data_IF_398029587699
#
_entry.id   IF_398029587699
#
_cell.length_a   1.000
_cell.length_b   1.000
_cell.length_c   1.000
_cell.angle_alpha   90.00
_cell.angle_beta   90.00
_cell.angle_gamma   90.00
#
_symmetry.space_group_name_H-M   'P 1'
#
loop_
_entity.id
_entity.type
_entity.pdbx_description
1 polymer ?
#
# COMPACT_ATOMS: atom_id res chain seq x y z
N UNK A 1 14.94 1.28 15.72
CA UNK A 1 14.63 1.36 14.16
C UNK A 1 14.02 2.81 13.97
N UNK A 2 14.87 3.69 13.39
CA UNK A 2 14.49 4.98 13.43
C UNK A 2 13.22 4.86 12.30
N UNK A 3 11.82 5.70 13.20
CA UNK A 3 10.68 5.67 12.19
C UNK A 3 10.95 7.23 11.18
N UNK A 4 11.24 6.93 10.13
CA UNK A 4 11.11 8.02 9.14
C UNK A 4 9.52 8.52 9.58
N UNK A 5 9.80 9.64 10.20
CA UNK A 5 8.69 10.57 10.05
C UNK A 5 9.01 11.80 9.12
N UNK A 6 8.58 11.94 7.91
CA UNK A 6 8.21 12.74 6.89
C UNK A 6 9.00 14.28 7.41
N UNK A 7 10.09 14.72 7.34
CA UNK A 7 9.93 16.40 7.83
C UNK A 7 9.14 17.14 6.95
N UNK A 8 8.68 18.28 8.30
CA UNK A 8 8.00 19.57 7.30
C UNK A 8 8.59 19.92 6.10
N UNK A 9 10.08 19.66 5.85
CA UNK A 9 10.19 20.05 4.18
C UNK A 9 10.09 19.62 3.14
N UNK A 10 10.14 18.29 3.43
CA UNK A 10 9.32 17.26 2.83
C UNK A 10 7.69 17.12 2.29
N UNK A 11 7.33 16.86 2.94
CA UNK A 11 6.07 17.23 3.12
C UNK A 11 5.45 18.56 2.61
N UNK A 12 5.93 19.74 2.59
CA UNK A 12 5.60 21.07 1.48
C UNK A 12 6.77 20.98 0.03
N UNK A 13 7.94 20.11 -0.14
CA UNK A 13 7.97 19.57 -1.28
C UNK A 13 6.79 18.84 -1.96
N UNK A 14 6.58 17.65 -1.13
CA UNK A 14 5.34 17.23 -1.66
C UNK A 14 4.02 17.57 -2.15
N UNK A 15 3.64 18.54 -0.77
CA UNK A 15 2.89 19.15 -1.24
C UNK A 15 2.60 20.34 -2.25
N UNK A 16 3.56 21.19 -2.60
CA UNK A 16 3.79 21.81 -3.87
C UNK A 16 3.99 21.29 -5.40
N UNK A 17 4.15 19.60 -4.71
CA UNK A 17 3.95 18.72 -6.24
C UNK A 17 2.95 18.54 -6.68
N UNK A 18 1.88 18.36 -5.87
CA UNK A 18 0.74 18.06 -6.41
C UNK A 18 0.06 19.78 -6.35
N UNK A 19 0.34 20.45 -5.47
CA UNK A 19 -0.25 21.82 -5.67
C UNK A 19 0.07 22.96 -7.47
N UNK A 20 -0.48 22.69 -8.22
CA UNK A 20 0.59 23.00 -9.53
C UNK A 20 0.46 24.59 -9.88
N UNK A 21 -0.97 24.95 -8.97
CA UNK A 21 -1.52 26.53 -9.30
C UNK A 21 -0.92 27.15 -8.05
N UNK A 22 -0.27 26.54 -7.54
CA UNK A 22 0.41 27.08 -6.14
C UNK A 22 -0.82 28.00 -4.85
N UNK A 23 -1.86 27.42 -5.23
CA UNK A 23 -3.47 28.64 -4.41
C UNK A 23 -3.21 28.18 -3.02
N UNK A 24 -2.36 26.95 -2.57
CA UNK A 24 -2.33 26.24 -1.05
C UNK A 24 -3.29 25.37 -0.66
N UNK A 25 -3.73 24.99 -1.75
CA UNK A 25 -5.00 23.46 -1.75
C UNK A 25 -4.68 22.62 -2.87
N UNK A 26 -4.80 21.08 -2.36
CA UNK A 26 -4.95 20.40 -3.73
C UNK A 26 -6.64 20.08 -4.28
N UNK A 27 -6.73 20.83 -5.76
CA UNK A 27 -8.20 20.34 -6.42
C UNK A 27 -7.81 19.04 -6.49
N UNK A 28 -9.01 18.52 -6.89
CA UNK A 28 -9.47 17.53 -7.20
C UNK A 28 -8.90 16.74 -9.11
N UNK A 29 -8.76 18.48 -9.21
CA UNK A 29 -8.23 18.02 -10.83
C UNK A 29 -6.45 17.88 -10.40
N UNK A 30 -6.19 18.42 -9.80
CA UNK A 30 -4.38 18.18 -9.13
C UNK A 30 -3.93 17.21 -8.91
N UNK A 31 -4.95 16.94 -7.80
CA UNK A 31 -4.53 15.00 -7.00
C UNK A 31 -4.87 13.94 -8.08
N UNK A 32 -5.85 14.44 -9.27
CA UNK A 32 -5.92 13.32 -10.77
C UNK A 32 -4.30 13.42 -11.22
N UNK A 33 -4.24 14.41 -11.78
CA UNK A 33 -2.94 14.74 -12.40
C UNK A 33 -1.65 13.88 -11.73
N UNK A 34 -1.22 14.28 -10.55
CA UNK A 34 -0.30 14.13 -9.70
C UNK A 34 -0.42 12.11 -9.35
N UNK A 35 -1.45 12.14 -9.51
CA UNK A 35 -1.78 10.45 -8.86
C UNK A 35 -1.06 9.73 -10.63
N UNK A 36 -1.54 10.14 -11.62
CA UNK A 36 -1.13 10.00 -12.75
C UNK A 36 0.10 9.92 -13.22
N UNK A 37 0.85 10.96 -12.84
CA UNK A 37 2.11 11.17 -12.87
C UNK A 37 3.04 10.36 -12.01
N UNK A 38 2.60 9.93 -11.14
CA UNK A 38 3.13 8.75 -10.00
C UNK A 38 3.20 7.05 -10.41
N UNK A 39 2.51 7.51 -11.45
CA UNK A 39 2.80 6.16 -12.32
C UNK A 39 1.82 4.97 -11.91
N UNK A 40 1.26 4.65 -10.54
CA UNK A 40 0.12 4.09 -10.16
C UNK A 40 -1.45 4.13 -11.45
N UNK A 41 -1.86 3.56 -11.66
CA UNK A 41 -3.34 3.39 -12.64
C UNK A 41 -4.10 3.51 -12.04
N UNK A 42 -4.27 4.48 -10.57
CA UNK A 42 -5.61 4.65 -10.08
C UNK A 42 -6.93 4.98 -11.15
N UNK A 43 -7.55 3.92 -10.98
CA UNK A 43 -9.08 4.61 -11.62
C UNK A 43 -9.90 5.62 -10.74
N UNK A 44 -10.93 6.32 -12.28
CA UNK A 44 -11.21 7.56 -11.34
C UNK A 44 -12.15 7.34 -10.12
N UNK A 45 -12.65 5.96 -10.31
CA UNK A 45 -13.54 5.38 -8.86
C UNK A 45 -12.93 5.71 -7.68
N UNK A 46 -11.34 4.83 -7.53
CA UNK A 46 -10.56 4.83 -6.61
C UNK A 46 -9.57 5.95 -6.24
N UNK A 47 -9.65 6.99 -7.40
CA UNK A 47 -9.50 8.64 -6.99
C UNK A 47 -10.38 9.43 -6.30
N UNK A 48 -11.84 8.99 -7.18
CA UNK A 48 -12.47 9.89 -6.33
C UNK A 48 -12.31 9.31 -4.85
N UNK A 49 -12.82 8.03 -4.07
CA UNK A 49 -12.92 7.50 -2.48
C UNK A 49 -11.42 8.04 -2.25
N UNK A 50 -10.48 7.87 -2.45
CA UNK A 50 -9.28 8.38 -1.88
C UNK A 50 -9.64 10.07 -1.58
N UNK A 51 -9.75 10.65 -2.38
CA UNK A 51 -9.60 12.28 -2.31
C UNK A 51 -11.07 12.41 -1.30
N UNK A 52 -11.66 11.93 -1.58
CA UNK A 52 -13.10 12.14 -0.38
C UNK A 52 -12.58 11.42 0.92
N UNK A 53 -11.77 10.51 0.96
CA UNK A 53 -11.14 10.04 2.28
C UNK A 53 -10.11 10.97 3.12
N UNK A 54 -9.65 11.61 2.36
CA UNK A 54 -8.74 12.76 2.64
C UNK A 54 -9.21 14.26 2.79
N UNK A 55 -10.28 14.66 1.88
CA UNK A 55 -11.02 15.96 2.23
C UNK A 55 -12.32 15.76 3.29
N UNK A 56 -12.09 15.60 4.30
CA UNK A 56 -12.77 15.51 5.52
C UNK A 56 -13.10 16.44 5.93
N UNK A 57 -12.51 17.99 5.34
CA UNK A 57 -13.57 19.27 5.34
C UNK A 57 -14.97 18.80 4.57
N UNK A 58 -14.67 18.36 3.52
CA UNK A 58 -15.78 18.34 2.31
C UNK A 58 -16.01 19.30 1.46
N UNK A 59 -14.93 20.43 1.61
CA UNK A 59 -14.39 21.79 1.08
C UNK A 59 -14.54 21.55 -0.33
N UNK A 60 -14.16 20.25 -0.84
CA UNK A 60 -13.98 19.57 -2.22
C UNK A 60 -12.42 19.88 -2.78
N UNK A 61 -11.78 20.25 -1.55
CA UNK A 61 -10.12 20.67 -1.79
C UNK A 61 -9.25 19.73 -0.75
N UNK A 62 -8.11 19.40 -0.46
CA UNK A 62 -7.37 19.10 0.15
C UNK A 62 -6.27 19.86 0.55
N UNK A 63 -6.61 20.83 1.77
CA UNK A 63 -5.97 21.59 2.55
C UNK A 63 -4.34 21.04 3.25
N UNK A 64 -3.38 21.88 3.49
CA UNK A 64 -2.21 21.39 4.14
C UNK A 64 -1.87 20.07 5.28
N UNK A 65 -3.09 20.68 5.79
CA UNK A 65 -3.05 19.82 7.31
C UNK A 65 -3.61 18.53 7.10
N UNK A 66 -4.98 18.56 6.20
CA UNK A 66 -5.23 17.16 5.53
C UNK A 66 -4.51 16.49 4.49
N UNK A 67 -3.88 17.20 3.98
CA UNK A 67 -2.42 16.54 3.32
C UNK A 67 -1.46 15.87 4.28
N UNK A 68 -0.92 16.62 5.36
CA UNK A 68 -0.37 16.13 6.37
C UNK A 68 -0.79 14.55 7.03
N UNK A 69 -2.34 14.76 7.15
CA UNK A 69 -2.81 13.89 8.01
C UNK A 69 -3.20 12.48 7.00
N UNK A 70 -2.76 12.81 6.02
CA UNK A 70 -3.16 11.96 5.09
C UNK A 70 -1.82 11.13 4.75
N UNK A 71 -0.42 11.78 5.01
CA UNK A 71 1.05 11.11 4.67
C UNK A 71 1.51 10.21 5.93
N UNK A 72 0.94 11.16 7.34
CA UNK A 72 1.16 10.66 8.43
C UNK A 72 0.14 9.40 8.21
N UNK A 73 -0.70 9.05 8.14
CA UNK A 73 -1.57 8.12 7.89
C UNK A 73 -0.62 6.93 6.72
N UNK A 74 -0.16 7.41 6.03
CA UNK A 74 0.40 6.80 4.56
C UNK A 74 1.59 5.80 5.44
N UNK A 75 2.14 5.98 6.44
CA UNK A 75 2.46 4.84 6.81
C UNK A 75 1.72 3.32 6.60
N UNK A 76 0.11 4.14 6.22
CA UNK A 76 -0.45 2.48 6.25
C UNK A 76 -1.11 2.67 4.83
N UNK A 77 -0.32 3.48 3.78
CA UNK A 77 -0.79 3.77 2.32
C UNK A 77 -0.47 2.65 1.22
N UNK A 78 -0.05 1.70 2.22
CA UNK A 78 0.20 0.57 0.91
C UNK A 78 -0.78 -0.45 0.28
N UNK A 79 -2.30 0.23 0.15
CA UNK A 79 -3.45 -0.33 0.62
C UNK A 79 -3.82 -1.05 1.01
N UNK A 80 -4.25 -0.90 2.47
CA UNK A 80 -4.70 -2.36 3.20
C UNK A 80 -6.25 -3.32 1.82
N UNK A 81 -6.62 -2.12 1.58
CA UNK A 81 -7.39 -2.79 0.24
C UNK A 81 -6.89 -3.68 -1.21
N UNK A 82 -5.70 -3.02 -1.38
CA UNK A 82 -4.84 -4.21 -2.18
C UNK A 82 -4.26 -5.01 -1.95
N UNK A 83 -3.68 -5.22 -0.61
CA UNK A 83 -3.21 -5.89 0.28
C UNK A 83 -3.93 -7.11 0.03
N UNK A 84 -5.49 -6.89 0.90
CA UNK A 84 -6.97 -7.51 0.91
C UNK A 84 -7.10 -8.15 -0.22
N UNK A 85 -6.95 -7.48 -1.54
CA UNK A 85 -7.38 -7.91 -2.96
C UNK A 85 -5.85 -9.08 -3.39
N UNK A 86 -5.00 -8.84 -3.09
CA UNK A 86 -3.84 -9.65 -3.26
C UNK A 86 -3.89 -11.16 -2.42
N UNK A 87 -3.90 -10.99 -1.14
CA UNK A 87 -4.34 -11.53 -0.13
C UNK A 87 -5.26 -13.01 -0.20
N UNK A 88 -6.54 -12.11 -0.66
CA UNK A 88 -7.43 -13.72 -1.52
C UNK A 88 -7.41 -13.95 -2.81
N UNK A 89 -6.13 -13.48 -3.34
CA UNK A 89 -5.52 -14.37 -4.60
C UNK A 89 -5.32 -15.26 -4.07
N UNK A 90 -3.95 -15.34 -2.64
CA UNK A 90 -3.63 -16.36 -2.04
C UNK A 90 -4.27 -17.41 -1.28
N UNK A 91 -4.92 -17.00 -0.44
CA UNK A 91 -5.82 -17.65 0.14
C UNK A 91 -6.94 -18.15 -0.54
N UNK A 92 -6.60 -19.46 -0.82
CA UNK A 92 -7.53 -19.99 -2.03
C UNK A 92 -8.75 -21.03 -1.24
N UNK A 93 -9.05 -21.09 0.17
CA UNK A 93 -9.53 -21.91 1.68
C UNK A 93 -10.39 -20.45 1.82
N UNK A 94 -10.01 -19.41 1.92
CA UNK A 94 -10.93 -18.43 2.13
C UNK A 94 -11.25 -18.35 4.41
N UNK A 95 -9.88 -18.72 4.60
CA UNK A 95 -9.90 -19.08 6.15
C UNK A 95 -9.22 -17.72 6.53
N UNK A 96 -8.72 -16.76 5.79
CA UNK A 96 -7.86 -15.85 6.22
C UNK A 96 -6.59 -15.74 6.66
N UNK A 97 -5.97 -16.80 6.71
CA UNK A 97 -4.60 -17.05 6.55
C UNK A 97 -4.02 -17.54 5.00
N UNK A 98 -2.84 -17.66 4.92
CA UNK A 98 -2.17 -18.11 3.52
C UNK A 98 -1.34 -19.54 4.22
N UNK A 99 -1.65 -20.77 3.45
CA UNK A 99 -0.65 -21.88 4.06
C UNK A 99 0.31 -22.04 2.84
N UNK A 100 1.56 -22.63 3.21
CA UNK A 100 2.84 -23.49 2.54
C UNK A 100 2.05 -23.75 1.08
N UNK A 101 1.04 -24.34 1.05
CA UNK A 101 0.46 -25.20 0.09
C UNK A 101 -0.26 -23.93 -1.15
N UNK A 102 -1.28 -23.59 -0.40
CA UNK A 102 -1.80 -22.28 -1.11
C UNK A 102 -0.56 -21.25 -1.62
N UNK A 103 0.23 -20.84 -0.68
CA UNK A 103 1.59 -19.69 -1.01
C UNK A 103 1.92 -20.78 -3.10
N UNK A 104 2.42 -21.50 -3.01
CA UNK A 104 3.20 -22.38 -3.51
C UNK A 104 2.00 -23.04 -4.86
N UNK A 105 1.00 -22.94 -4.64
CA UNK A 105 0.03 -23.11 -5.55
C UNK A 105 -0.17 -21.64 -6.67
N UNK A 106 -0.31 -20.80 -6.05
CA UNK A 106 -0.09 -19.28 -6.51
C UNK A 106 0.88 -19.07 -7.07
N UNK A 107 2.48 -19.20 -6.70
CA UNK A 107 3.21 -18.90 -7.05
C UNK A 107 3.69 -19.98 -8.36
N UNK A 108 2.99 -21.40 -8.38
CA UNK A 108 2.64 -21.56 -9.65
C UNK A 108 2.03 -20.81 -10.76
N UNK A 109 0.83 -20.48 -10.64
CA UNK A 109 -0.24 -19.73 -11.27
C UNK A 109 0.59 -18.18 -11.66
N UNK A 110 1.97 -18.16 -11.23
CA UNK A 110 2.26 -16.54 -11.36
C UNK A 110 3.64 -16.98 -12.37
N UNK A 111 3.87 -18.29 -12.86
CA UNK A 111 4.61 -18.82 -13.62
C UNK A 111 6.30 -18.93 -12.68
N UNK A 112 6.37 -19.04 -11.58
CA UNK A 112 7.58 -18.62 -10.62
C UNK A 112 7.58 -20.48 -10.04
N UNK A 113 8.84 -20.58 -10.20
CA UNK A 113 9.26 -22.45 -10.05
C UNK A 113 9.08 -22.11 -7.83
N UNK A 114 8.65 -22.30 -7.01
CA UNK A 114 8.70 -22.71 -6.09
C UNK A 114 8.50 -23.91 -5.59
N UNK A 115 9.23 -24.80 -4.87
CA UNK A 115 9.04 -25.93 -4.27
C UNK A 115 8.39 -25.27 -2.53
N UNK A 116 7.60 -26.72 -2.08
CA UNK A 116 7.05 -26.44 -1.17
C UNK A 116 7.87 -26.03 0.57
N UNK A 117 9.42 -26.70 0.24
CA UNK A 117 10.43 -26.59 0.83
C UNK A 117 11.00 -24.75 1.05
N UNK A 118 10.86 -24.10 -0.15
CA UNK A 118 10.98 -22.87 -0.17
C UNK A 118 10.25 -22.08 0.27
N UNK A 119 8.42 -22.08 -0.06
CA UNK A 119 7.36 -21.78 0.43
C UNK A 119 7.97 -21.59 1.76
N UNK A 120 7.85 -22.77 2.43
CA UNK A 120 7.78 -22.70 4.30
C UNK A 120 9.18 -21.89 4.55
N UNK A 121 10.30 -22.22 3.93
CA UNK A 121 11.15 -20.77 4.40
C UNK A 121 10.86 -19.53 4.29
N UNK A 122 9.88 -19.55 3.33
CA UNK A 122 9.26 -17.78 2.76
C UNK A 122 8.50 -17.75 4.46
N UNK A 123 7.58 -18.39 4.44
CA UNK A 123 6.46 -18.08 5.64
C UNK A 123 7.09 -18.53 6.71
N UNK A 124 8.43 -19.34 7.32
CA UNK A 124 8.90 -18.84 8.51
C UNK A 124 9.70 -17.75 8.90
N UNK A 125 10.33 -16.49 7.65
CA UNK A 125 10.65 -15.94 7.52
C UNK A 125 9.48 -14.75 7.66
N UNK A 126 8.47 -14.80 7.29
CA UNK A 126 7.62 -13.75 7.90
C UNK A 126 6.25 -14.46 9.21
N UNK A 127 6.15 -15.23 9.35
CA UNK A 127 5.41 -16.52 10.55
C UNK A 127 6.28 -15.63 11.64
N UNK A 128 5.42 -14.64 12.50
CA UNK A 128 5.53 -14.13 13.81
C UNK A 128 5.37 -14.87 14.83
N UNK A 129 3.70 -15.07 14.55
CA UNK A 129 3.06 -15.52 15.53
C UNK A 129 3.23 -17.26 15.85
N UNK A 130 4.17 -18.02 14.90
CA UNK A 130 4.59 -19.34 14.57
C UNK A 130 3.80 -20.26 14.29
N UNK A 131 2.87 -19.53 13.83
CA UNK A 131 1.17 -20.84 13.64
C UNK A 131 1.80 -21.50 12.41
N UNK A 132 2.56 -21.25 11.38
CA UNK A 132 3.18 -21.75 10.01
C UNK A 132 2.33 -21.80 8.97
N UNK A 133 1.49 -20.64 8.99
CA UNK A 133 0.70 -19.82 8.39
C UNK A 133 0.85 -18.62 8.22
N UNK A 134 0.51 -17.68 6.97
CA UNK A 134 0.78 -16.12 7.20
C UNK A 134 -0.70 -15.21 6.76
N UNK A 135 -0.76 -14.61 8.01
CA UNK A 135 -1.84 -13.78 8.53
C UNK A 135 -1.88 -12.66 7.54
N UNK A 136 -2.67 -11.82 7.53
CA UNK A 136 -2.86 -10.28 6.97
C UNK A 136 -1.72 -9.51 7.09
N UNK A 137 -1.25 -9.34 8.09
CA UNK A 137 -0.59 -8.71 9.03
C UNK A 137 1.24 -8.93 8.38
N UNK A 138 1.57 -10.08 8.22
CA UNK A 138 2.21 -10.99 7.88
C UNK A 138 2.92 -10.76 6.68
N UNK A 139 1.75 -11.08 5.88
CA UNK A 139 1.75 -10.39 4.50
C UNK A 139 1.40 -9.07 4.04
N UNK A 140 1.10 -8.05 4.91
CA UNK A 140 1.68 -6.96 4.98
C UNK A 140 3.41 -6.74 4.65
N UNK A 141 3.77 -7.33 6.01
CA UNK A 141 5.02 -7.21 5.91
C UNK A 141 6.18 -8.27 4.89
N UNK A 142 5.67 -9.11 4.34
CA UNK A 142 6.19 -9.79 3.63
C UNK A 142 6.05 -9.07 2.05
N UNK A 143 4.76 -8.03 1.45
CA UNK A 143 4.90 -7.18 0.20
C UNK A 143 5.58 -6.16 0.42
N UNK A 144 5.48 -5.69 1.82
CA UNK A 144 6.81 -4.43 2.16
C UNK A 144 8.03 -4.97 1.90
N UNK A 145 8.87 -5.86 2.73
CA UNK A 145 9.78 -6.26 2.46
C UNK A 145 10.18 -6.79 0.91
N UNK A 146 9.23 -7.27 0.09
CA UNK A 146 10.33 -7.52 -0.99
C UNK A 146 9.89 -6.49 -2.23
N UNK A 147 9.41 -4.97 -1.56
CA UNK A 147 9.35 -3.74 -2.25
C UNK A 147 10.66 -2.80 -2.34
N UNK A 148 11.46 -3.20 -0.92
CA UNK A 148 12.96 -2.58 -1.00
C UNK A 148 13.38 -3.41 -2.07
N UNK A 149 14.26 -2.44 -3.02
CA UNK A 149 15.28 -2.40 -4.14
C UNK A 149 16.28 -2.88 -3.52
N UNK A 150 16.82 -4.64 -4.24
CA UNK A 150 18.11 -4.90 -3.73
C UNK A 150 18.75 -3.68 -3.72
N UNK A 151 19.88 -2.91 -2.87
CA UNK A 151 20.95 -2.21 -2.99
C UNK A 151 22.19 -2.84 -3.18
#
# INVERSE_FOLDING_TARGET
MSSYQPNMEEMKWAFNKFDTNKDGKISKQEYKSAMKMMGKGITDTEMVKAFTAIDTGGDGFIDYKEFIHMMHNREEGFNNSDIKTAFRVYDLNGDGKISAEELMAVMKKIGERCSLEACRKMIKGVDVDGDGLIDINEFMIMMTRTMKPFH
#
